data_IF_546071057076
#
_entry.id   IF_546071057076
#
_cell.length_a   1.000
_cell.length_b   1.000
_cell.length_c   1.000
_cell.angle_alpha   90.00
_cell.angle_beta   90.00
_cell.angle_gamma   90.00
#
_symmetry.space_group_name_H-M   'P 1'
#
loop_
_entity.id
_entity.type
_entity.pdbx_description
1 polymer ?
#
# COMPACT_ATOMS: atom_id res chain seq x y z
N UNK A 1 38.67 7.83 -13.07
CA UNK A 1 38.33 8.37 -11.96
C UNK A 1 36.73 8.75 -12.67
N UNK A 2 35.84 8.88 -12.04
CA UNK A 2 34.59 9.43 -12.35
C UNK A 2 34.51 11.00 -13.16
N UNK A 3 33.91 11.55 -13.97
CA UNK A 3 33.78 12.76 -14.68
C UNK A 3 33.25 13.43 -13.63
N UNK A 4 33.74 14.48 -13.20
CA UNK A 4 33.94 15.98 -11.77
C UNK A 4 32.21 16.05 -12.04
N UNK A 5 31.34 16.13 -13.73
CA UNK A 5 30.34 16.58 -13.07
C UNK A 5 29.23 15.18 -12.76
N UNK A 6 29.63 14.42 -12.49
CA UNK A 6 29.13 13.20 -12.06
C UNK A 6 28.84 13.07 -10.73
N UNK A 7 30.02 13.68 -9.94
CA UNK A 7 29.74 13.88 -8.23
C UNK A 7 28.65 15.19 -8.07
N UNK A 8 29.16 16.05 -8.75
CA UNK A 8 27.84 17.09 -8.70
C UNK A 8 26.75 17.36 -8.66
N UNK A 9 26.54 16.28 -9.64
CA UNK A 9 24.99 15.63 -10.36
C UNK A 9 24.43 15.31 -8.89
N UNK A 10 25.07 13.90 -8.96
CA UNK A 10 24.69 12.99 -7.64
C UNK A 10 24.67 13.38 -6.06
N UNK A 11 25.48 14.58 -5.93
CA UNK A 11 25.69 15.64 -4.57
C UNK A 11 24.07 16.38 -4.70
N UNK A 12 23.73 16.87 -5.66
CA UNK A 12 22.62 17.94 -5.95
C UNK A 12 21.32 16.96 -5.55
N UNK A 13 21.35 15.64 -5.98
CA UNK A 13 20.51 14.96 -6.40
C UNK A 13 20.34 14.81 -4.54
N UNK A 14 21.29 14.26 -4.04
CA UNK A 14 20.81 13.51 -2.64
C UNK A 14 20.42 14.72 -1.51
N UNK A 15 20.56 16.41 -2.37
CA UNK A 15 20.33 17.56 -1.40
C UNK A 15 19.16 17.68 -1.45
N UNK A 16 18.77 17.37 -3.09
CA UNK A 16 16.77 17.26 -3.17
C UNK A 16 16.07 16.17 -1.96
N UNK A 17 14.79 16.84 -2.13
CA UNK A 17 14.48 15.57 -1.29
C UNK A 17 13.65 14.74 -2.06
N UNK A 18 13.73 14.64 -3.13
CA UNK A 18 12.97 13.67 -4.18
C UNK A 18 13.77 12.31 -3.40
N UNK A 19 12.70 10.86 -3.42
CA UNK A 19 13.16 9.80 -3.12
C UNK A 19 12.75 8.89 -4.31
N UNK A 20 13.85 8.23 -4.72
CA UNK A 20 13.84 7.32 -5.87
C UNK A 20 13.76 5.94 -5.94
N UNK A 21 13.31 5.08 -6.79
CA UNK A 21 13.62 3.36 -6.70
C UNK A 21 13.64 3.48 -8.57
N UNK A 22 14.72 2.66 -8.69
CA UNK A 22 16.00 2.18 -9.25
C UNK A 22 15.83 1.25 -10.10
N UNK A 23 14.58 0.53 -11.36
CA UNK A 23 15.00 -0.63 -11.93
C UNK A 23 15.83 -0.33 -13.25
N UNK A 24 16.89 -1.09 -13.69
CA UNK A 24 17.58 -1.26 -14.73
C UNK A 24 18.11 -2.76 -14.98
N UNK A 25 17.83 -2.80 -16.63
CA UNK A 25 18.19 -3.95 -17.53
C UNK A 25 18.91 -3.63 -18.42
N UNK A 26 20.02 -4.37 -18.56
CA UNK A 26 20.57 -4.43 -20.24
C UNK A 26 21.89 -3.25 -20.29
N UNK A 27 21.93 -2.24 -19.16
CA UNK A 27 22.48 -0.94 -19.32
C UNK A 27 22.60 -0.34 -18.07
N UNK A 28 22.88 0.83 -18.12
CA UNK A 28 22.95 1.84 -17.16
C UNK A 28 23.15 1.63 -15.90
N UNK A 29 24.13 0.47 -15.92
CA UNK A 29 24.90 -0.13 -14.70
C UNK A 29 25.36 0.67 -13.34
N UNK A 30 26.32 1.97 -14.23
CA UNK A 30 27.29 2.35 -13.38
C UNK A 30 26.69 3.73 -12.28
N UNK A 31 25.48 4.00 -13.11
CA UNK A 31 25.28 5.21 -12.79
C UNK A 31 24.39 4.63 -11.09
N UNK A 32 24.13 3.16 -10.95
CA UNK A 32 23.54 3.20 -9.27
C UNK A 32 25.01 3.13 -8.22
N UNK A 33 26.33 2.84 -8.90
CA UNK A 33 27.38 2.90 -8.43
C UNK A 33 27.39 4.23 -7.74
N UNK A 34 27.63 5.32 -8.34
CA UNK A 34 27.65 6.44 -8.70
C UNK A 34 26.76 7.32 -7.40
N UNK A 35 25.25 6.56 -7.80
CA UNK A 35 24.38 7.18 -6.44
C UNK A 35 24.40 6.49 -5.55
N UNK A 36 25.03 5.74 -4.94
CA UNK A 36 25.06 4.65 -3.51
C UNK A 36 26.52 4.59 -3.11
N UNK A 37 27.59 5.40 -3.61
CA UNK A 37 28.77 5.43 -3.36
C UNK A 37 29.01 6.94 -2.43
N UNK A 38 27.83 8.24 -2.79
CA UNK A 38 28.40 8.98 -2.35
C UNK A 38 27.15 9.37 -1.10
N UNK A 39 27.78 9.87 0.02
CA UNK A 39 27.10 9.78 1.53
C UNK A 39 25.96 10.84 1.01
N UNK A 40 24.75 10.23 1.82
CA UNK A 40 23.79 11.32 1.69
C UNK A 40 22.68 10.11 0.81
N UNK A 41 23.42 9.38 -0.06
CA UNK A 41 22.81 8.38 -0.92
C UNK A 41 21.02 7.49 -0.50
N UNK A 42 20.78 7.00 1.28
CA UNK A 42 20.00 6.78 2.03
C UNK A 42 18.93 7.80 1.86
N UNK A 43 18.98 9.15 1.83
CA UNK A 43 17.67 10.12 1.90
C UNK A 43 17.09 10.28 0.01
N UNK A 44 17.92 9.54 -0.77
CA UNK A 44 17.68 9.53 -1.83
C UNK A 44 17.11 8.10 -2.19
N UNK A 45 17.83 6.95 -2.56
CA UNK A 45 18.14 5.71 -2.87
C UNK A 45 16.65 5.15 -2.23
N UNK A 46 15.95 4.45 -2.08
CA UNK A 46 15.25 3.71 -1.59
C UNK A 46 15.55 2.09 -1.73
N UNK A 47 15.22 2.06 -3.45
CA UNK A 47 15.62 0.65 -3.76
C UNK A 47 16.10 0.83 -4.63
N UNK A 48 17.39 -0.02 -5.20
CA UNK A 48 17.57 0.04 -6.81
C UNK A 48 17.32 -1.77 -7.18
N UNK A 49 16.92 -2.28 -8.39
CA UNK A 49 16.65 -3.80 -8.84
C UNK A 49 17.67 -3.59 -10.14
N UNK A 50 17.75 -4.90 -10.56
CA UNK A 50 18.27 -5.35 -11.79
C UNK A 50 17.96 -6.76 -12.42
N UNK A 51 16.46 -6.47 -13.08
CA UNK A 51 15.72 -7.71 -13.24
C UNK A 51 16.07 -8.19 -15.10
N UNK A 52 17.60 -9.06 -14.44
CA UNK A 52 17.97 -8.82 -15.86
C UNK A 52 17.66 -10.23 -16.70
N UNK A 53 17.27 -11.13 -16.00
CA UNK A 53 16.47 -11.85 -16.54
C UNK A 53 15.58 -11.95 -17.38
N UNK A 54 15.08 -12.69 -18.40
CA UNK A 54 13.52 -12.68 -19.27
C UNK A 54 12.43 -12.81 -17.93
N UNK A 55 12.95 -14.24 -17.22
CA UNK A 55 12.10 -14.12 -15.85
C UNK A 55 11.35 -13.26 -14.80
N UNK A 56 13.00 -12.52 -14.24
CA UNK A 56 13.04 -11.62 -13.28
C UNK A 56 11.93 -10.62 -13.83
N UNK A 57 12.35 -10.00 -15.42
CA UNK A 57 11.24 -8.30 -15.88
C UNK A 57 10.61 -9.48 -15.61
N UNK A 58 9.55 -10.20 -16.16
CA UNK A 58 8.37 -10.83 -16.64
C UNK A 58 7.51 -10.74 -15.01
N UNK A 59 8.70 -11.61 -13.73
CA UNK A 59 8.02 -11.20 -12.58
C UNK A 59 7.45 -9.79 -12.02
N UNK A 60 8.71 -9.11 -12.32
CA UNK A 60 8.37 -7.37 -11.93
C UNK A 60 7.53 -7.28 -12.20
N UNK A 61 7.54 -6.98 -13.62
CA UNK A 61 6.25 -6.27 -14.46
C UNK A 61 4.94 -7.37 -14.31
N UNK A 62 4.45 -8.47 -13.90
CA UNK A 62 3.61 -9.20 -13.78
C UNK A 62 2.81 -10.01 -14.65
N UNK A 63 3.79 -9.59 -16.30
CA UNK A 63 3.18 -10.01 -17.36
C UNK A 63 4.37 -9.80 -18.26
N UNK A 64 4.19 -10.53 -19.30
CA UNK A 64 4.97 -10.92 -20.43
C UNK A 64 5.07 -9.35 -21.88
N UNK A 65 5.67 -8.34 -21.29
CA UNK A 65 5.86 -7.81 -22.01
C UNK A 65 6.66 -7.98 -23.93
N UNK A 66 5.72 -7.18 -25.25
CA UNK A 66 5.62 -7.64 -26.29
C UNK A 66 6.95 -7.74 -26.77
N UNK A 67 8.01 -6.57 -26.25
CA UNK A 67 9.30 -6.74 -26.62
C UNK A 67 10.17 -6.45 -25.09
N UNK A 68 11.10 -6.69 -24.36
CA UNK A 68 12.05 -7.05 -23.20
C UNK A 68 12.55 -5.34 -23.51
N UNK A 69 13.32 -5.09 -24.54
CA UNK A 69 13.51 -4.00 -24.72
C UNK A 69 13.49 -2.82 -25.29
N UNK A 70 12.09 -2.05 -25.07
CA UNK A 70 11.44 -0.68 -25.90
C UNK A 70 10.95 0.45 -24.90
N UNK A 71 10.51 1.04 -25.42
CA UNK A 71 10.44 2.30 -24.47
C UNK A 71 8.79 2.40 -23.76
N UNK A 72 8.11 1.56 -24.38
CA UNK A 72 6.80 0.90 -23.17
C UNK A 72 7.59 0.17 -22.35
N UNK A 73 8.87 -0.90 -22.23
CA UNK A 73 8.93 -1.56 -21.24
C UNK A 73 9.57 -0.57 -20.10
N UNK A 74 10.03 0.26 -20.50
CA UNK A 74 10.98 1.49 -19.46
C UNK A 74 9.99 2.22 -18.84
N UNK A 75 8.62 2.31 -19.93
CA UNK A 75 7.37 3.42 -18.98
C UNK A 75 6.71 2.20 -17.95
N UNK A 76 6.56 1.16 -18.64
CA UNK A 76 5.69 -0.05 -17.22
C UNK A 76 7.19 -0.17 -15.97
N UNK A 77 8.48 -0.48 -16.26
CA UNK A 77 9.45 -0.35 -15.35
C UNK A 77 9.25 1.02 -14.70
N UNK A 78 9.25 2.15 -15.24
CA UNK A 78 8.94 3.65 -14.21
C UNK A 78 7.78 3.32 -13.23
N UNK A 79 6.61 3.11 -14.30
CA UNK A 79 5.56 2.90 -13.29
C UNK A 79 5.53 1.96 -11.94
N UNK A 80 6.02 1.03 -11.87
CA UNK A 80 6.05 -0.30 -11.33
C UNK A 80 7.33 0.20 -10.46
N UNK A 81 8.51 1.08 -10.92
CA UNK A 81 9.41 1.62 -9.38
C UNK A 81 8.48 2.87 -8.78
N UNK A 82 7.64 4.02 -9.46
CA UNK A 82 7.25 4.73 -8.46
C UNK A 82 6.08 4.56 -7.89
N UNK A 83 5.30 2.97 -7.68
CA UNK A 83 4.17 2.78 -6.80
C UNK A 83 4.98 1.71 -5.57
N UNK A 84 6.34 1.41 -6.15
CA UNK A 84 7.82 0.83 -4.74
C UNK A 84 8.26 2.08 -4.16
N UNK A 85 8.45 3.07 -4.94
CA UNK A 85 8.78 4.16 -4.07
C UNK A 85 7.44 5.02 -3.41
N UNK A 86 6.61 5.21 -3.51
CA UNK A 86 5.05 5.36 -2.88
C UNK A 86 5.00 4.35 -1.37
N UNK A 87 5.13 3.80 -1.94
CA UNK A 87 5.03 2.49 -0.60
C UNK A 87 6.57 2.86 0.74
N UNK A 88 7.99 2.73 -0.26
CA UNK A 88 9.02 3.01 0.52
C UNK A 88 9.00 4.02 1.52
N UNK A 89 8.67 5.38 0.51
CA UNK A 89 8.96 6.92 0.79
C UNK A 89 8.33 7.08 2.16
N UNK A 90 9.36 8.36 2.82
CA UNK A 90 9.13 8.70 3.95
C UNK A 90 7.33 9.57 3.57
N UNK A 91 6.10 9.92 4.42
CA UNK A 91 5.29 10.70 3.56
C UNK A 91 5.52 11.70 3.56
N UNK A 92 4.58 12.19 2.70
CA UNK A 92 4.69 14.00 2.15
C UNK A 92 6.11 14.50 1.31
N UNK A 93 7.00 13.45 0.93
CA UNK A 93 8.26 13.41 0.13
C UNK A 93 7.96 13.24 -1.50
N UNK A 94 8.53 13.75 -1.89
CA UNK A 94 8.47 13.46 -3.87
C UNK A 94 9.14 12.21 -4.16
N UNK A 95 8.47 11.58 -5.14
CA UNK A 95 9.27 10.26 -5.39
C UNK A 95 8.90 10.19 -6.42
N UNK A 96 10.21 9.49 -7.23
CA UNK A 96 10.84 9.18 -8.00
C UNK A 96 10.69 7.70 -8.89
N UNK A 97 9.95 6.80 -9.55
CA UNK A 97 10.53 6.14 -10.24
C UNK A 97 10.99 5.85 -11.43
N UNK A 98 12.38 5.06 -11.80
CA UNK A 98 12.85 5.18 -12.87
C UNK A 98 12.80 4.00 -13.70
N UNK A 99 13.05 3.93 -14.78
CA UNK A 99 13.03 2.33 -15.26
C UNK A 99 13.56 2.74 -16.71
N UNK A 100 14.47 2.01 -16.94
CA UNK A 100 16.06 2.02 -17.63
C UNK A 100 15.65 -0.14 -18.44
N UNK A 101 15.92 0.21 -19.87
CA UNK A 101 16.42 -1.48 -20.64
C UNK A 101 17.05 -0.73 -21.71
N UNK A 102 17.57 -1.41 -21.85
CA UNK A 102 19.03 -1.41 -22.97
C UNK A 102 19.50 -2.64 -23.61
N UNK A 103 19.44 -2.48 -24.58
CA UNK A 103 20.11 -3.55 -25.93
C UNK A 103 21.53 -2.90 -26.50
N UNK A 104 22.25 -3.02 -25.48
CA UNK A 104 23.85 -2.78 -25.59
C UNK A 104 25.09 -3.81 -26.07
N UNK A 105 26.01 -3.64 -26.49
CA UNK A 105 27.11 -4.23 -27.40
C UNK A 105 27.06 -5.61 -26.82
N UNK A 106 27.38 -6.93 -27.43
CA UNK A 106 27.52 -7.94 -26.95
C UNK A 106 27.84 -8.79 -27.63
N UNK A 107 29.17 -10.00 -26.98
CA UNK A 107 30.40 -10.60 -27.37
C UNK A 107 29.72 -11.44 -29.31
N UNK A 108 28.45 -11.38 -28.98
CA UNK A 108 27.75 -12.22 -30.21
C UNK A 108 27.43 -10.64 -30.97
N UNK A 109 27.76 -10.32 -32.34
CA UNK A 109 27.75 -8.90 -32.83
C UNK A 109 25.81 -8.68 -32.90
N UNK A 110 24.95 -8.34 -33.00
CA UNK A 110 23.58 -7.60 -32.90
C UNK A 110 22.72 -7.62 -34.28
N UNK A 111 22.03 -8.01 -34.75
CA UNK A 111 20.86 -7.80 -35.80
C UNK A 111 20.81 -6.24 -35.57
N UNK A 112 19.75 -6.13 -34.72
CA UNK A 112 19.30 -4.81 -34.53
C UNK A 112 20.41 -4.17 -33.61
N UNK A 113 20.09 -2.78 -33.45
CA UNK A 113 20.67 -1.92 -33.36
C UNK A 113 20.75 -1.09 -31.81
N UNK A 114 21.93 -1.31 -31.43
CA UNK A 114 22.35 -0.68 -29.94
C UNK A 114 21.78 0.15 -29.56
N UNK A 115 20.74 -0.20 -28.85
CA UNK A 115 19.71 1.26 -28.41
C UNK A 115 19.19 0.47 -26.91
N UNK A 116 18.86 1.70 -26.33
CA UNK A 116 18.02 1.70 -25.08
C UNK A 116 16.91 3.15 -24.67
N UNK A 117 16.55 2.48 -23.91
CA UNK A 117 15.47 3.57 -23.44
C UNK A 117 15.19 3.49 -21.68
N UNK A 118 14.63 5.08 -21.87
CA UNK A 118 15.03 5.07 -19.67
C UNK A 118 13.21 5.60 -20.17
N UNK A 119 12.95 6.19 -18.54
CA UNK A 119 11.79 6.61 -18.56
C UNK A 119 11.70 6.97 -16.98
N UNK A 120 11.53 8.00 -16.58
CA UNK A 120 11.34 8.78 -15.26
C UNK A 120 9.66 9.30 -14.83
N UNK A 121 9.56 8.65 -13.87
CA UNK A 121 7.70 8.92 -13.33
C UNK A 121 7.53 9.12 -12.20
N UNK A 122 7.06 10.34 -12.00
CA UNK A 122 6.60 11.09 -10.59
C UNK A 122 4.28 11.40 -10.81
N UNK A 123 4.47 12.04 -9.78
CA UNK A 123 2.80 11.65 -9.77
C UNK A 123 2.52 12.33 -11.01
N UNK A 124 2.77 13.60 -11.46
CA UNK A 124 2.15 14.59 -12.38
C UNK A 124 3.13 14.36 -13.83
N UNK A 125 4.19 13.04 -14.07
CA UNK A 125 4.73 13.53 -14.78
C UNK A 125 5.20 12.38 -15.10
N UNK A 126 5.10 12.29 -16.65
CA UNK A 126 6.04 10.47 -17.41
C UNK A 126 7.15 11.13 -18.69
N UNK A 127 8.41 10.65 -18.26
CA UNK A 127 9.05 11.80 -18.80
C UNK A 127 9.85 9.86 -19.79
N UNK A 128 10.20 9.91 -20.92
CA UNK A 128 10.57 8.56 -21.96
C UNK A 128 11.68 9.47 -22.71
N UNK A 129 12.88 8.81 -22.90
CA UNK A 129 13.98 9.10 -23.89
C UNK A 129 14.52 7.20 -24.50
N UNK A 130 14.16 7.55 -25.92
CA UNK A 130 15.09 6.85 -26.56
C UNK A 130 15.93 6.86 -27.29
N UNK A 131 17.72 6.23 -27.32
CA UNK A 131 18.84 6.58 -27.63
C UNK A 131 19.13 5.17 -28.54
N UNK A 132 19.37 5.99 -29.98
CA UNK A 132 19.95 5.17 -30.78
C UNK A 132 21.74 4.93 -30.82
N UNK A 133 22.24 3.74 -30.46
CA UNK A 133 23.96 4.19 -30.72
C UNK A 133 24.29 3.99 -32.20
N UNK A 134 25.37 4.45 -32.60
CA UNK A 134 26.07 3.66 -33.67
C UNK A 134 26.87 2.44 -33.76
N UNK A 135 26.63 1.83 -34.36
CA UNK A 135 27.62 0.72 -33.71
C UNK A 135 28.98 0.44 -33.85
N UNK A 136 29.86 -0.42 -33.41
CA UNK A 136 30.99 0.03 -33.74
C UNK A 136 32.02 0.78 -32.76
N UNK A 137 31.04 1.93 -33.04
CA UNK A 137 32.08 3.50 -32.31
C UNK A 137 32.39 3.10 -31.02
N UNK A 138 31.42 2.33 -29.97
CA UNK A 138 32.00 2.26 -28.07
C UNK A 138 32.25 0.93 -28.26
N UNK A 139 32.89 0.28 -27.08
CA UNK A 139 32.87 -0.98 -26.08
C UNK A 139 31.41 -0.75 -25.76
N UNK A 140 31.18 -2.25 -24.92
CA UNK A 140 29.95 -2.55 -24.43
C UNK A 140 30.02 -1.41 -23.02
N UNK A 141 30.98 -1.43 -22.28
CA UNK A 141 32.08 -0.69 -21.06
C UNK A 141 31.26 0.81 -21.48
N UNK A 142 31.53 1.39 -22.69
CA UNK A 142 32.19 2.45 -22.80
C UNK A 142 29.97 3.10 -22.95
N UNK A 143 29.75 2.15 -24.15
CA UNK A 143 27.64 2.25 -23.69
C UNK A 143 27.04 2.28 -22.60
N UNK A 144 27.44 1.66 -21.19
CA UNK A 144 26.99 1.56 -20.31
C UNK A 144 26.89 2.90 -19.63
N UNK A 145 28.72 3.38 -19.70
CA UNK A 145 28.89 4.36 -19.25
C UNK A 145 28.27 5.23 -19.92
N UNK A 146 28.01 5.85 -21.10
CA UNK A 146 27.19 6.80 -21.29
C UNK A 146 25.61 6.85 -20.97
N UNK A 147 24.62 5.47 -21.51
CA UNK A 147 23.91 4.95 -20.79
C UNK A 147 23.41 5.83 -19.31
N UNK A 148 24.81 5.40 -18.32
CA UNK A 148 24.61 5.74 -17.12
C UNK A 148 24.79 6.93 -16.78
N UNK A 149 25.09 7.83 -17.56
CA UNK A 149 25.36 9.40 -17.68
C UNK A 149 24.07 10.29 -18.05
N UNK A 150 23.31 9.65 -19.30
CA UNK A 150 22.05 9.88 -19.85
C UNK A 150 20.72 9.26 -18.53
N UNK A 151 20.95 8.36 -18.07
CA UNK A 151 20.34 8.09 -16.90
C UNK A 151 20.58 9.07 -15.52
N UNK A 152 21.32 9.19 -15.28
CA UNK A 152 21.66 10.59 -14.25
C UNK A 152 21.17 11.48 -14.80
N UNK A 153 21.65 11.88 -15.68
CA UNK A 153 21.19 13.50 -16.34
C UNK A 153 19.22 13.13 -15.88
N UNK A 154 18.39 12.52 -16.40
CA UNK A 154 17.51 12.15 -16.39
C UNK A 154 16.34 12.20 -15.19
N UNK A 155 17.82 11.46 -13.82
CA UNK A 155 17.10 11.84 -12.33
C UNK A 155 17.72 13.50 -12.02
N UNK A 156 17.91 13.87 -12.26
CA UNK A 156 18.74 15.43 -12.35
C UNK A 156 17.51 15.97 -12.77
N UNK A 157 17.14 16.10 -14.10
CA UNK A 157 15.72 17.03 -14.72
C UNK A 157 14.60 16.26 -14.07
N UNK A 158 14.49 14.96 -13.47
CA UNK A 158 13.14 14.50 -12.66
C UNK A 158 12.79 15.30 -11.53
N UNK A 159 14.42 16.01 -10.65
CA UNK A 159 14.54 15.62 -9.17
C UNK A 159 14.27 17.69 -9.35
N UNK A 160 14.29 17.94 -10.60
CA UNK A 160 13.96 19.46 -10.61
C UNK A 160 15.72 20.33 -10.06
N UNK A 161 16.54 19.89 -9.95
CA UNK A 161 17.76 20.53 -9.81
C UNK A 161 18.79 20.50 -10.42
N UNK A 162 19.69 22.02 -10.48
CA UNK A 162 19.82 22.68 -11.35
C UNK A 162 21.24 22.01 -11.88
N UNK A 163 21.19 21.84 -12.78
CA UNK A 163 22.83 21.14 -13.82
C UNK A 163 23.21 21.51 -15.09
N UNK A 164 24.14 21.78 -15.40
CA UNK A 164 24.78 21.82 -16.73
C UNK A 164 25.66 20.47 -17.09
N UNK A 165 24.91 19.89 -18.05
CA UNK A 165 25.04 18.87 -19.04
C UNK A 165 25.22 18.56 -20.32
N UNK A 166 26.21 18.05 -20.77
CA UNK A 166 26.52 18.09 -22.52
C UNK A 166 27.01 16.80 -22.31
N UNK A 167 25.91 15.86 -23.06
CA UNK A 167 26.15 14.27 -22.88
C UNK A 167 27.43 14.23 -24.25
N UNK A 168 28.37 13.16 -23.94
CA UNK A 168 28.94 12.50 -25.43
C UNK A 168 27.98 11.81 -25.96
N UNK A 169 26.90 12.34 -26.72
CA UNK A 169 26.43 11.95 -27.83
C UNK A 169 27.44 12.74 -28.95
N UNK A 170 27.67 11.45 -30.18
CA UNK A 170 27.85 11.58 -31.50
C UNK A 170 26.59 13.04 -32.20
N UNK A 171 26.82 13.26 -33.25
CA UNK A 171 26.10 13.51 -33.89
C UNK A 171 25.53 12.83 -34.60
N UNK A 172 25.45 10.89 -34.56
CA UNK A 172 25.61 10.06 -35.42
C UNK A 172 24.43 9.63 -34.38
N UNK A 173 24.07 9.70 -32.96
CA UNK A 173 23.08 8.86 -32.38
C UNK A 173 22.02 10.05 -32.29
N UNK A 174 21.25 9.09 -32.63
CA UNK A 174 19.81 9.56 -32.05
C UNK A 174 18.94 9.35 -31.13
N UNK A 175 19.00 10.21 -30.81
CA UNK A 175 18.15 10.59 -29.47
C UNK A 175 16.36 11.27 -29.89
N UNK A 176 15.31 10.44 -29.29
CA UNK A 176 13.92 10.96 -29.35
C UNK A 176 13.28 11.03 -27.99
N UNK A 177 12.80 12.01 -27.24
CA UNK A 177 12.56 12.39 -26.45
C UNK A 177 10.97 12.53 -26.49
N UNK A 178 10.25 11.76 -25.60
CA UNK A 178 8.96 12.40 -24.82
C UNK A 178 8.50 12.59 -23.48
N UNK A 179 7.48 13.59 -23.34
CA UNK A 179 7.09 14.10 -21.86
C UNK A 179 5.29 13.96 -21.85
N UNK A 180 5.02 13.33 -21.30
CA UNK A 180 3.45 13.45 -20.68
C UNK A 180 3.12 13.81 -19.31
N UNK A 181 2.67 15.30 -19.22
CA UNK A 181 2.33 15.68 -18.18
C UNK A 181 0.75 15.70 -17.80
N UNK A 182 0.53 14.87 -16.29
CA UNK A 182 -1.16 14.54 -16.00
C UNK A 182 -1.73 15.61 -15.50
N UNK A 183 -2.80 16.10 -16.00
CA UNK A 183 -3.62 16.23 -14.93
C UNK A 183 -4.03 16.00 -13.73
N UNK A 184 -4.62 16.92 -12.55
CA UNK A 184 -5.01 16.22 -11.27
C UNK A 184 -6.08 15.17 -11.34
N UNK A 185 -6.93 15.61 -12.94
CA UNK A 185 -8.16 14.57 -12.96
C UNK A 185 -7.68 13.38 -13.96
N UNK A 186 -6.54 13.04 -14.62
CA UNK A 186 -6.03 11.60 -15.01
C UNK A 186 -4.88 11.14 -14.21
N UNK A 187 -4.72 11.93 -13.26
CA UNK A 187 -3.56 10.93 -11.48
C UNK A 187 -4.72 9.95 -10.83
N UNK A 188 -5.66 10.80 -10.60
CA UNK A 188 -7.13 10.61 -10.10
C UNK A 188 -7.41 9.13 -10.70
N UNK A 189 -7.88 9.33 -11.95
CA UNK A 189 -8.09 8.09 -12.87
C UNK A 189 -7.37 7.03 -13.21
N UNK A 190 -5.72 7.72 -12.85
CA UNK A 190 -5.04 6.43 -12.54
C UNK A 190 -4.74 5.80 -11.49
N UNK A 191 -5.47 6.12 -10.58
CA UNK A 191 -5.36 5.31 -9.26
C UNK A 191 -6.99 5.13 -9.27
N UNK A 192 -8.31 5.21 -9.86
CA UNK A 192 -9.02 4.54 -9.91
C UNK A 192 -8.71 3.39 -10.83
N UNK A 193 -7.95 3.81 -11.93
CA UNK A 193 -7.86 2.44 -12.92
C UNK A 193 -6.53 1.21 -12.24
N UNK A 194 -6.27 1.41 -10.85
CA UNK A 194 -5.28 1.02 -10.45
C UNK A 194 -3.61 0.85 -10.58
N UNK A 195 -3.54 1.82 -11.87
CA UNK A 195 -1.95 2.06 -12.31
C UNK A 195 -1.24 2.58 -11.27
N UNK A 196 -1.92 3.39 -9.92
CA UNK A 196 -1.08 3.85 -9.16
C UNK A 196 -1.85 3.34 -7.77
N UNK A 197 -1.02 3.04 -6.28
CA UNK A 197 -1.66 2.46 -5.41
C UNK A 197 -2.27 3.59 -4.59
N UNK A 198 -1.61 5.36 -4.45
CA UNK A 198 -2.41 6.00 -3.61
C UNK A 198 -1.96 7.56 -4.12
N UNK A 199 -2.79 8.07 -3.81
CA UNK A 199 -2.26 9.81 -4.24
C UNK A 199 -2.05 10.64 -2.79
N UNK A 200 -1.70 11.71 -2.48
CA UNK A 200 -1.31 11.67 -1.29
C UNK A 200 -1.18 14.01 -1.25
N UNK A 201 -2.88 14.57 -0.72
CA UNK A 201 -2.91 15.59 -0.57
C UNK A 201 -2.01 16.49 0.83
N UNK A 202 -1.14 16.98 0.63
CA UNK A 202 -0.62 17.82 1.92
C UNK A 202 -0.94 19.14 2.17
N UNK A 203 -2.37 19.04 3.03
CA UNK A 203 -2.89 20.39 3.18
C UNK A 203 -2.44 21.24 4.32
N UNK A 204 -1.35 20.29 4.98
CA UNK A 204 -0.86 21.22 6.52
C UNK A 204 0.27 21.86 6.31
N UNK A 205 0.53 22.90 6.65
CA UNK A 205 1.54 23.83 6.42
C UNK A 205 2.36 24.59 8.47
N UNK A 206 2.72 23.22 8.87
CA UNK A 206 2.57 23.08 10.15
C UNK A 206 4.14 22.26 10.60
N UNK A 207 5.00 22.94 11.21
CA UNK A 207 6.23 22.03 11.37
C UNK A 207 6.58 20.68 11.51
N UNK A 208 7.01 20.07 10.42
CA UNK A 208 7.12 18.90 10.21
C UNK A 208 8.11 18.29 11.10
N UNK A 209 7.75 17.21 11.97
CA UNK A 209 8.74 16.07 12.52
C UNK A 209 8.48 15.08 11.14
N UNK A 210 9.62 15.31 10.30
CA UNK A 210 10.13 15.00 9.31
C UNK A 210 10.65 13.57 9.60
N UNK A 211 10.95 13.21 10.86
CA UNK A 211 11.45 12.14 11.30
C UNK A 211 10.13 10.98 11.96
N UNK A 212 8.67 11.39 11.64
CA UNK A 212 7.71 10.15 12.03
C UNK A 212 7.73 8.74 10.86
N UNK A 213 8.07 7.82 11.20
CA UNK A 213 8.01 6.67 10.30
C UNK A 213 6.56 6.56 10.22
N UNK A 214 5.85 6.64 11.87
CA UNK A 214 4.35 5.60 12.27
C UNK A 214 3.63 6.47 11.69
N UNK A 215 2.19 6.14 11.12
CA UNK A 215 0.96 6.58 11.07
C UNK A 215 0.06 6.53 11.94
N UNK A 216 -1.09 7.56 12.52
CA UNK A 216 -2.24 6.80 12.77
C UNK A 216 -3.34 7.80 11.47
N UNK A 217 -3.70 6.71 11.24
CA UNK A 217 -4.71 6.30 9.94
C UNK A 217 -5.98 6.09 10.10
N UNK A 218 -6.80 7.19 9.69
CA UNK A 218 -8.02 7.29 9.95
C UNK A 218 -8.71 6.58 8.43
N UNK A 219 -9.33 5.20 8.19
CA UNK A 219 -9.89 5.11 7.21
C UNK A 219 -11.07 5.30 7.26
N UNK A 220 -12.14 6.26 5.89
CA UNK A 220 -13.45 6.24 6.01
C UNK A 220 -13.51 7.07 4.71
N UNK A 221 -14.99 6.99 4.77
CA UNK A 221 -15.73 7.34 2.90
C UNK A 221 -16.14 8.85 3.48
N UNK A 222 -16.14 9.55 4.38
CA UNK A 222 -15.60 10.87 5.13
C UNK A 222 -16.97 11.87 4.27
N UNK A 223 -18.14 11.42 4.38
CA UNK A 223 -19.04 12.16 3.43
C UNK A 223 -20.28 12.12 4.27
N UNK A 224 -20.56 13.34 5.16
CA UNK A 224 -19.49 14.27 4.81
C UNK A 224 -18.31 14.20 6.27
N UNK A 225 -17.65 14.85 6.32
CA UNK A 225 -16.42 15.16 7.29
C UNK A 225 -17.14 15.96 8.53
N UNK A 226 -17.01 15.63 9.73
CA UNK A 226 -17.69 16.54 10.65
C UNK A 226 -16.73 16.47 11.84
N UNK A 227 -16.64 17.17 13.16
CA UNK A 227 -16.06 16.99 13.84
C UNK A 227 -15.47 15.89 15.09
N UNK A 228 -16.57 14.92 14.81
CA UNK A 228 -16.07 13.61 15.49
C UNK A 228 -15.06 12.72 14.41
N UNK A 229 -15.23 12.95 13.41
CA UNK A 229 -13.85 12.51 12.62
C UNK A 229 -12.31 13.07 12.95
N UNK A 230 -12.55 14.32 13.31
CA UNK A 230 -11.23 15.16 13.57
C UNK A 230 -10.94 14.76 15.60
N UNK A 231 -11.97 14.68 16.03
CA UNK A 231 -11.61 14.98 17.42
C UNK A 231 -11.12 12.71 17.42
N UNK A 232 -11.67 12.57 16.66
CA UNK A 232 -11.13 10.97 17.03
C UNK A 232 -10.05 10.46 16.61
N UNK A 233 -9.40 11.16 15.37
CA UNK A 233 -8.26 11.17 14.81
C UNK A 233 -7.14 11.98 15.67
N UNK A 234 -7.56 13.32 16.69
CA UNK A 234 -6.85 13.82 17.60
C UNK A 234 -6.47 13.13 19.19
N UNK A 235 -7.37 12.64 19.41
CA UNK A 235 -7.08 11.28 20.51
C UNK A 235 -6.33 10.04 19.90
N UNK A 236 -6.63 9.60 18.76
CA UNK A 236 -5.88 8.63 18.58
C UNK A 236 -3.79 9.16 18.36
N UNK A 237 -4.11 9.99 17.66
CA UNK A 237 -3.07 11.12 17.57
C UNK A 237 -2.33 10.47 19.07
N UNK A 238 -2.88 11.68 20.68
CA UNK A 238 -2.12 11.82 21.34
C UNK A 238 -2.28 10.08 22.35
N UNK A 239 -3.11 9.33 22.12
CA UNK A 239 -2.83 7.84 22.87
C UNK A 239 -1.60 7.06 22.15
N UNK A 240 -1.70 7.24 20.97
CA UNK A 240 -0.05 6.92 20.13
C UNK A 240 1.03 7.04 20.54
N UNK A 241 1.49 7.98 21.56
CA UNK A 241 2.12 8.27 22.16
C UNK A 241 2.67 8.04 24.05
N UNK A 242 1.12 7.32 24.16
CA UNK A 242 1.37 7.10 25.50
C UNK A 242 1.76 5.00 26.05
N UNK A 243 0.46 4.61 24.95
CA UNK A 243 0.04 2.99 25.40
C UNK A 243 1.01 2.50 24.64
N UNK A 244 2.23 2.40 23.61
CA UNK A 244 3.09 2.08 22.81
C UNK A 244 4.12 2.48 23.23
N UNK A 245 4.69 3.19 23.90
CA UNK A 245 6.09 3.94 24.39
C UNK A 245 6.32 4.06 23.02
N UNK A 246 6.06 4.54 22.13
CA UNK A 246 6.56 5.42 20.46
C UNK A 246 6.02 6.56 20.70
N UNK A 247 6.85 7.56 20.26
CA UNK A 247 6.65 9.00 20.39
C UNK A 247 7.05 9.19 18.63
N UNK A 248 6.07 9.73 18.36
CA UNK A 248 6.37 10.73 17.17
C UNK A 248 5.54 10.45 15.85
N UNK A 249 4.28 9.95 16.04
CA UNK A 249 3.14 9.65 14.85
C UNK A 249 2.63 10.61 14.17
N UNK A 250 2.67 10.43 12.72
CA UNK A 250 1.90 10.98 11.74
C UNK A 250 -0.02 11.16 11.87
N UNK A 251 -0.18 12.45 11.56
CA UNK A 251 -1.67 11.68 11.47
C UNK A 251 -2.17 11.98 9.97
N UNK A 252 -3.03 10.88 9.52
CA UNK A 252 -3.41 11.02 7.91
C UNK A 252 -4.62 10.40 8.26
N UNK A 253 -5.66 11.16 6.92
CA UNK A 253 -6.82 10.44 6.40
C UNK A 253 -6.53 9.85 5.38
N UNK A 254 -7.64 8.60 5.50
CA UNK A 254 -7.36 7.64 4.13
C UNK A 254 -8.59 7.40 3.71
N UNK A 255 -9.08 8.34 2.25
CA UNK A 255 -10.33 7.79 2.05
C UNK A 255 -9.72 6.83 0.75
N UNK A 256 -11.28 6.09 0.89
CA UNK A 256 -11.09 4.88 -0.25
C UNK A 256 -11.73 5.19 -1.49
N UNK A 257 -11.86 5.01 -2.63
CA UNK A 257 -11.82 4.63 -3.83
C UNK A 257 -12.48 3.26 -4.40
N UNK A 258 -13.57 2.76 -4.14
CA UNK A 258 -13.84 0.90 -4.18
C UNK A 258 -13.83 0.78 -5.59
N UNK A 259 -12.48 0.12 -5.54
CA UNK A 259 -12.91 -0.90 -7.12
C UNK A 259 -13.41 -2.46 -6.77
N UNK A 260 -14.56 -2.20 -7.73
CA UNK A 260 -15.26 -3.99 -7.88
C UNK A 260 -14.05 -4.67 -9.10
N UNK A 261 -13.08 -5.56 -8.82
CA UNK A 261 -13.14 -6.30 -9.93
C UNK A 261 -13.81 -7.95 -10.28
N UNK A 262 -14.80 -6.97 -10.63
CA UNK A 262 -15.59 -7.90 -11.15
C UNK A 262 -15.28 -9.04 -12.68
N UNK A 263 -14.61 -9.67 -13.14
CA UNK A 263 -14.71 -10.64 -14.09
C UNK A 263 -15.67 -11.09 -14.65
N UNK A 264 -16.47 -10.01 -15.18
CA UNK A 264 -17.93 -11.12 -15.56
C UNK A 264 -17.64 -12.08 -16.57
N UNK A 265 -17.52 -13.30 -16.03
CA UNK A 265 -17.44 -14.33 -16.94
C UNK A 265 -19.08 -14.67 -17.21
N UNK A 266 -19.09 -14.06 -18.76
CA UNK A 266 -20.64 -14.32 -18.85
C UNK A 266 -20.56 -15.94 -19.90
N UNK A 267 -20.33 -16.64 -18.52
CA UNK A 267 -21.10 -17.95 -19.09
C UNK A 267 -22.04 -18.47 -19.33
N UNK A 268 -22.66 -18.71 -20.79
CA UNK A 268 -24.29 -18.73 -21.05
C UNK A 268 -24.04 -20.27 -20.38
N UNK A 269 -24.78 -20.58 -19.66
CA UNK A 269 -25.72 -21.93 -19.70
C UNK A 269 -27.11 -21.77 -19.29
N UNK A 270 -27.79 -22.10 -20.40
CA UNK A 270 -29.16 -22.35 -20.22
C UNK A 270 -29.77 -23.71 -19.87
N UNK A 271 -30.55 -24.00 -19.02
CA UNK A 271 -31.24 -25.08 -19.12
C UNK A 271 -31.40 -25.71 -17.44
N UNK A 272 -32.59 -25.39 -16.67
CA UNK A 272 -32.90 -26.10 -15.74
C UNK A 272 -32.67 -27.31 -14.38
N UNK A 273 -33.00 -27.97 -14.03
CA UNK A 273 -33.42 -28.90 -13.07
C UNK A 273 -32.26 -28.74 -11.64
N UNK A 274 -33.73 -29.21 -10.60
CA UNK A 274 -33.43 -29.12 -8.94
C UNK A 274 -33.13 -30.84 -8.60
N UNK A 275 -32.66 -31.23 -7.47
CA UNK A 275 -32.47 -32.13 -6.13
C UNK A 275 -31.09 -33.04 -6.58
N UNK A 276 -30.40 -33.43 -5.27
CA UNK A 276 -30.89 -34.32 -4.29
C UNK A 276 -29.51 -35.23 -3.64
N UNK A 277 -28.97 -34.79 -2.85
CA UNK A 277 -28.35 -35.85 -1.68
C UNK A 277 -27.11 -36.75 -2.36
N UNK A 278 -26.05 -36.69 -1.28
CA UNK A 278 -25.54 -37.97 -0.66
C UNK A 278 -24.81 -39.42 -0.87
N UNK A 279 -23.20 -38.83 -0.41
CA UNK A 279 -22.58 -40.08 0.02
C UNK A 279 -21.64 -41.30 -0.71
N UNK A 280 -20.36 -41.47 0.03
CA UNK A 280 -20.04 -42.41 0.06
C UNK A 280 -18.31 -42.49 -0.41
N UNK A 281 -17.44 -42.57 0.90
CA UNK A 281 -16.70 -43.09 1.68
C UNK A 281 -15.61 -44.42 1.11
N UNK A 282 -14.58 -43.87 1.64
CA UNK A 282 -13.54 -45.63 2.08
C UNK A 282 -12.99 -46.02 1.09
N UNK A 283 -11.21 -45.93 0.99
CA UNK A 283 -10.41 -45.98 2.38
C UNK A 283 -8.90 -46.38 1.65
N UNK A 284 -8.03 -45.89 2.82
CA UNK A 284 -6.60 -46.61 3.13
C UNK A 284 -5.49 -47.30 2.49
N UNK A 285 -4.32 -46.83 2.66
CA UNK A 285 -3.12 -47.61 2.92
C UNK A 285 -1.75 -47.50 2.13
N UNK A 286 -0.69 -47.21 2.03
CA UNK A 286 0.89 -47.96 2.11
C UNK A 286 1.32 -48.37 0.78
N UNK A 287 2.45 -48.23 0.40
CA UNK A 287 3.80 -48.02 0.74
C UNK A 287 4.95 -47.21 0.07
N UNK A 288 5.62 -46.99 -0.11
CA UNK A 288 7.34 -46.25 -0.58
C UNK A 288 7.74 -46.31 -1.73
N UNK A 289 8.93 -45.51 -1.62
CA UNK A 289 10.31 -45.43 -2.14
C UNK A 289 10.27 -45.08 -3.63
N UNK A 290 11.14 -43.85 -4.52
CA UNK A 290 12.52 -43.18 -3.73
C UNK A 290 12.36 -41.95 -3.95
N UNK A 291 13.30 -41.12 -3.25
CA UNK A 291 14.59 -39.70 -3.52
C UNK A 291 13.94 -39.37 -4.92
N UNK A 292 14.01 -38.12 -5.22
CA UNK A 292 15.16 -36.37 -5.19
C UNK A 292 14.51 -35.64 -5.94
N UNK A 293 15.08 -34.20 -4.73
CA UNK A 293 14.68 -33.12 -5.40
C UNK A 293 13.73 -32.18 -4.97
N UNK A 294 14.75 -30.83 -4.45
CA UNK A 294 13.87 -29.59 -3.75
C UNK A 294 13.79 -29.03 -4.94
N UNK A 295 12.80 -28.89 -4.61
CA UNK A 295 11.08 -28.35 -5.77
C UNK A 295 10.49 -26.97 -4.51
N UNK A 296 10.99 -26.10 -4.15
CA UNK A 296 10.59 -25.37 -3.81
C UNK A 296 9.25 -24.38 -4.44
N UNK A 297 7.87 -25.78 -4.17
CA UNK A 297 7.04 -25.36 -5.04
C UNK A 297 6.20 -24.14 -4.43
N UNK A 298 6.41 -22.47 -5.26
CA UNK A 298 5.50 -21.41 -5.03
C UNK A 298 3.53 -22.20 -5.16
N UNK A 299 3.22 -22.62 -4.39
CA UNK A 299 1.89 -22.79 -4.68
C UNK A 299 1.30 -21.50 -4.81
N UNK A 300 0.89 -21.15 -6.00
CA UNK A 300 -0.18 -19.66 -6.35
C UNK A 300 -1.22 -20.25 -5.42
N UNK A 301 -1.21 -19.30 -4.57
CA UNK A 301 -2.62 -18.98 -3.63
C UNK A 301 -3.42 -18.97 -4.66
N UNK A 302 -4.31 -19.32 -5.66
CA UNK A 302 -5.78 -18.68 -6.10
C UNK A 302 -6.22 -18.30 -4.90
N UNK A 303 -6.08 -16.85 -4.79
CA UNK A 303 -6.96 -15.95 -3.75
C UNK A 303 -8.70 -16.49 -4.87
N UNK A 304 -9.43 -16.92 -3.66
CA UNK A 304 -10.63 -17.14 -4.00
C UNK A 304 -11.04 -15.77 -3.57
N UNK A 305 -11.81 -15.18 -4.29
CA UNK A 305 -12.69 -13.56 -4.29
C UNK A 305 -13.76 -13.59 -3.51
N UNK A 306 -13.55 -13.95 -2.10
CA UNK A 306 -15.21 -13.75 -1.22
C UNK A 306 -14.66 -13.28 -0.04
N UNK A 307 -14.29 -12.10 0.08
CA UNK A 307 -14.41 -11.37 1.53
C UNK A 307 -15.00 -9.97 1.17
N UNK A 308 -16.28 -10.26 0.63
CA UNK A 308 -17.25 -9.19 0.63
C UNK A 308 -17.55 -8.42 1.93
N UNK A 309 -16.98 -7.20 1.65
CA UNK A 309 -17.50 -5.83 1.90
C UNK A 309 -17.19 -5.18 1.21
N UNK A 310 -18.17 -4.83 0.38
CA UNK A 310 -17.87 -4.19 -1.23
C UNK A 310 -19.57 -3.50 -2.19
N UNK A 311 -20.01 -2.77 -0.73
CA UNK A 311 -21.23 -2.59 -1.50
C UNK A 311 -21.42 -0.78 -1.44
N UNK A 312 -20.27 -0.66 -2.46
CA UNK A 312 -20.51 0.93 -2.73
C UNK A 312 -19.66 1.15 -3.85
N UNK A 313 -20.27 1.70 -5.31
CA UNK A 313 -19.45 1.77 -6.46
C UNK A 313 -18.26 2.71 -6.40
N UNK A 314 -17.66 2.60 -7.13
CA UNK A 314 -16.32 3.52 -7.23
C UNK A 314 -16.64 5.06 -7.68
N UNK A 315 -15.82 5.79 -6.47
CA UNK A 315 -15.80 7.26 -7.18
C UNK A 315 -15.42 7.81 -8.12
N UNK A 316 -16.15 8.74 -8.48
CA UNK A 316 -16.01 9.37 -9.68
C UNK A 316 -14.82 10.14 -9.28
N UNK A 317 -14.21 10.88 -10.50
CA UNK A 317 -13.12 11.58 -9.82
C UNK A 317 -13.65 12.92 -9.19
N UNK A 318 -14.90 13.62 -9.87
CA UNK A 318 -15.82 14.91 -8.82
C UNK A 318 -16.13 14.48 -7.82
N UNK A 319 -16.16 13.98 -7.12
CA UNK A 319 -16.74 12.73 -5.98
C UNK A 319 -15.56 12.85 -4.61
N UNK A 320 -14.53 12.35 -5.41
CA UNK A 320 -13.01 12.48 -4.60
C UNK A 320 -12.56 13.93 -4.31
N UNK A 321 -12.25 14.65 -5.39
CA UNK A 321 -12.39 16.33 -5.24
C UNK A 321 -13.26 17.06 -4.27
N UNK A 322 -14.45 16.78 -4.12
CA UNK A 322 -15.27 17.10 -3.52
C UNK A 322 -15.06 16.43 -2.36
N UNK A 323 -14.86 15.65 -2.17
CA UNK A 323 -14.27 14.89 -0.66
C UNK A 323 -13.08 15.70 0.10
N UNK A 324 -12.20 15.52 -0.58
CA UNK A 324 -10.97 16.48 -0.95
C UNK A 324 -11.05 17.38 0.19
N UNK A 325 -11.51 18.38 -1.09
CA UNK A 325 -11.64 19.85 -0.84
C UNK A 325 -11.77 20.25 1.04
N UNK A 326 -12.99 19.16 2.00
CA UNK A 326 -13.41 19.08 3.14
C UNK A 326 -12.41 18.99 3.87
N UNK A 327 -11.11 18.27 3.65
CA UNK A 327 -9.92 18.67 4.37
C UNK A 327 -9.02 19.79 4.15
N UNK A 328 -9.22 20.07 3.09
CA UNK A 328 -8.19 21.30 2.85
C UNK A 328 -8.65 22.45 3.67
N UNK A 329 -10.17 22.54 4.09
CA UNK A 329 -10.69 23.59 4.78
C UNK A 329 -10.13 23.28 6.17
N UNK A 330 -10.02 22.02 6.84
CA UNK A 330 -9.30 21.64 7.50
C UNK A 330 -7.92 21.59 7.83
N UNK A 331 -7.10 21.67 6.83
CA UNK A 331 -5.77 21.88 6.72
C UNK A 331 -5.17 20.07 7.24
N UNK A 332 -5.66 19.58 7.08
CA UNK A 332 -5.52 17.94 7.13
C UNK A 332 -4.73 17.53 5.92
N UNK A 333 -3.76 16.52 6.38
CA UNK A 333 -3.07 15.80 5.07
C UNK A 333 -4.35 14.41 5.18
N UNK A 334 -4.47 14.46 3.83
CA UNK A 334 -5.40 13.48 2.92
C UNK A 334 -4.78 12.40 2.32
N UNK A 335 -4.86 10.87 2.17
CA UNK A 335 -4.58 10.07 1.10
C UNK A 335 -5.84 9.70 0.86
N UNK A 336 -5.62 9.44 -0.62
CA UNK A 336 -6.61 8.59 -1.47
C UNK A 336 -6.24 7.08 -1.99
N UNK A 337 -6.45 6.04 -1.43
CA UNK A 337 -6.08 5.12 -1.82
C UNK A 337 -7.40 4.02 -2.48
N UNK A 338 -7.03 3.33 -3.27
CA UNK A 338 -8.04 2.33 -4.20
C UNK A 338 -7.51 0.84 -3.47
N UNK A 339 -6.52 0.59 -2.25
CA UNK A 339 -6.71 -0.59 -1.37
C UNK A 339 -8.09 -0.57 -0.60
N UNK A 340 -8.91 -1.20 -0.50
CA UNK A 340 -10.12 -1.52 -0.04
C UNK A 340 -10.16 -2.29 1.60
N UNK A 341 -8.96 -3.21 1.34
CA UNK A 341 -8.71 -4.01 2.55
C UNK A 341 -7.82 -3.83 3.47
N UNK A 342 -7.72 -4.44 4.88
CA UNK A 342 -6.63 -3.83 5.92
C UNK A 342 -5.16 -4.52 6.12
N UNK A 343 -5.77 -5.57 5.44
CA UNK A 343 -4.19 -6.08 5.37
C UNK A 343 -3.02 -4.96 4.10
N UNK A 344 -4.17 -4.99 3.07
CA UNK A 344 -3.18 -4.18 1.80
C UNK A 344 -2.83 -3.22 2.47
N UNK A 345 -3.48 -2.08 3.03
CA UNK A 345 -3.48 -1.10 3.42
C UNK A 345 -2.15 -1.09 4.65
N UNK A 346 -2.14 -2.10 5.20
CA UNK A 346 -0.83 -2.18 6.15
C UNK A 346 0.39 -2.61 5.10
N UNK A 347 -0.17 -3.20 3.96
CA UNK A 347 1.24 -3.33 3.53
C UNK A 347 1.90 -1.91 2.49
N UNK A 348 1.07 -1.26 2.75
CA UNK A 348 1.58 0.41 1.98
C UNK A 348 2.09 0.97 3.42
N UNK A 349 1.16 0.95 4.43
CA UNK A 349 1.61 2.15 5.90
C UNK A 349 2.08 0.99 6.62
N UNK A 350 3.33 -0.13 6.61
CA UNK A 350 3.99 -0.61 7.71
C UNK A 350 3.98 0.20 9.09
N UNK A 351 4.16 -0.24 9.83
CA UNK A 351 4.17 0.19 11.91
C UNK A 351 3.08 1.33 12.05
N UNK A 352 1.70 1.43 11.01
CA UNK A 352 0.68 2.10 11.30
C UNK A 352 -0.57 1.61 12.03
N UNK A 353 -0.82 2.54 13.02
CA UNK A 353 -2.18 2.61 13.73
C UNK A 353 -3.29 2.88 12.72
N UNK A 354 -4.51 2.03 12.68
CA UNK A 354 -5.35 2.54 12.22
C UNK A 354 -6.75 2.31 13.09
N UNK A 355 -7.64 3.51 12.84
CA UNK A 355 -8.08 4.15 13.75
C UNK A 355 -9.91 3.53 12.98
N UNK A 356 -10.21 2.60 13.96
CA UNK A 356 -11.34 2.35 13.29
C UNK A 356 -12.89 1.76 14.50
N UNK A 357 -13.53 1.97 14.23
CA UNK A 357 -15.07 1.78 15.09
C UNK A 357 -15.55 0.34 15.03
N UNK A 358 -15.97 0.47 16.43
CA UNK A 358 -16.49 -1.44 16.60
C UNK A 358 -16.89 -1.94 15.79
N UNK A 359 -17.94 -1.69 14.87
CA UNK A 359 -18.76 -2.07 14.42
C UNK A 359 -17.28 -3.04 13.05
N UNK A 360 -16.40 -2.14 12.64
CA UNK A 360 -15.28 -2.73 11.67
C UNK A 360 -14.76 -3.77 12.35
N UNK A 361 -14.05 -3.45 13.46
CA UNK A 361 -13.44 -3.85 14.14
C UNK A 361 -14.06 -5.73 14.34
N UNK A 362 -15.25 -5.68 14.49
CA UNK A 362 -16.16 -7.25 14.49
C UNK A 362 -15.80 -7.73 13.80
N UNK A 363 -16.01 -7.06 11.84
CA UNK A 363 -16.27 -7.49 10.55
C UNK A 363 -14.60 -7.82 10.71
N UNK A 364 -13.41 -7.29 10.85
CA UNK A 364 -12.66 -7.65 10.61
C UNK A 364 -11.90 -9.30 10.90
N UNK A 365 -12.50 -9.26 12.41
CA UNK A 365 -12.36 -10.62 12.83
C UNK A 365 -13.08 -11.81 12.83
N UNK A 366 -14.24 -11.55 11.95
CA UNK A 366 -15.04 -12.43 11.78
C UNK A 366 -14.76 -13.68 9.91
N UNK A 367 -14.98 -14.75 10.30
CA UNK A 367 -14.41 -15.99 9.19
C UNK A 367 -15.35 -15.22 7.84
N UNK A 368 -16.36 -15.01 7.94
CA UNK A 368 -17.01 -14.76 6.96
C UNK A 368 -16.69 -13.70 5.54
N UNK A 369 -15.57 -12.85 6.30
CA UNK A 369 -15.04 -11.99 5.45
C UNK A 369 -13.83 -12.75 4.77
N UNK A 370 -13.74 -14.26 4.62
CA UNK A 370 -12.40 -14.81 4.59
C UNK A 370 -12.78 -16.19 3.48
N UNK A 371 -13.81 -16.14 3.56
CA UNK A 371 -14.68 -17.04 2.48
C UNK A 371 -15.04 -18.27 3.77
N UNK A 372 -15.54 -17.90 4.79
CA UNK A 372 -15.49 -18.40 5.77
C UNK A 372 -14.76 -19.47 6.86
N UNK A 373 -13.60 -19.17 6.27
CA UNK A 373 -12.10 -19.63 6.87
C UNK A 373 -11.77 -19.37 8.20
N UNK A 374 -11.29 -19.33 9.30
CA UNK A 374 -10.83 -19.01 10.02
C UNK A 374 -9.25 -18.72 10.24
N UNK A 375 -9.12 -20.01 9.70
CA UNK A 375 -7.39 -20.05 9.25
C UNK A 375 -6.99 -19.06 8.87
N UNK A 376 -7.81 -18.71 7.21
CA UNK A 376 -7.54 -17.78 6.74
C UNK A 376 -7.85 -16.28 6.85
N UNK A 377 -8.52 -16.40 7.83
CA UNK A 377 -8.32 -14.77 8.72
C UNK A 377 -7.58 -14.64 9.46
N UNK A 378 -6.61 -15.92 10.54
CA UNK A 378 -5.86 -15.52 11.55
C UNK A 378 -4.57 -15.61 10.21
N UNK A 379 -4.54 -16.20 9.34
CA UNK A 379 -2.93 -15.44 8.20
C UNK A 379 -2.74 -14.72 7.56
N UNK A 380 -3.93 -13.76 7.51
CA UNK A 380 -4.02 -12.87 6.68
C UNK A 380 -4.01 -11.58 8.01
N UNK A 381 -4.56 -11.78 9.32
CA UNK A 381 -4.18 -10.45 10.47
C UNK A 381 -3.04 -10.70 11.21
N UNK A 382 -2.50 -11.94 11.15
CA UNK A 382 -1.09 -12.35 11.41
C UNK A 382 0.11 -11.67 10.48
N UNK A 383 -0.30 -11.96 9.35
CA UNK A 383 -0.06 -11.26 8.10
C UNK A 383 0.00 -9.68 8.62
N UNK A 384 -0.81 -8.76 8.70
CA UNK A 384 -0.99 -7.50 9.21
C UNK A 384 -0.18 -7.16 10.44
N UNK A 385 -0.43 -7.72 11.91
CA UNK A 385 0.68 -7.88 12.93
C UNK A 385 1.93 -7.64 12.26
N UNK A 386 2.66 -8.75 11.77
CA UNK A 386 3.65 -8.78 11.37
C UNK A 386 4.18 -7.60 10.51
N UNK A 387 3.84 -6.44 10.03
CA UNK A 387 4.12 -5.31 9.44
C UNK A 387 4.31 -4.50 10.37
N UNK A 388 3.74 -4.65 11.98
CA UNK A 388 3.69 -3.33 13.08
C UNK A 388 2.56 -2.93 13.56
N UNK A 389 1.56 -3.40 12.26
CA UNK A 389 0.40 -2.31 12.39
C UNK A 389 -0.23 -2.78 13.72
N UNK A 390 -1.24 -1.26 13.83
CA UNK A 390 -2.80 -2.03 15.35
C UNK A 390 -3.94 -1.45 14.38
N UNK A 391 -5.08 -1.73 15.44
CA UNK A 391 -6.22 -1.36 15.43
C UNK A 391 -6.28 -0.06 16.47
N UNK A 392 -6.78 0.73 16.75
CA UNK A 392 -7.43 1.95 17.50
C UNK A 392 -8.57 1.53 17.30
N UNK A 393 -9.36 1.39 17.94
CA UNK A 393 -11.14 0.67 18.73
C UNK A 393 -11.63 1.71 19.05
N UNK A 394 -12.49 2.61 18.37
CA UNK A 394 -13.39 3.50 18.89
C UNK A 394 -14.75 2.80 19.34
N UNK A 395 -14.73 2.95 20.34
CA UNK A 395 -16.05 2.72 20.92
C UNK A 395 -17.70 3.71 20.68
N UNK A 396 -18.85 2.59 20.49
CA UNK A 396 -19.42 3.65 20.58
C UNK A 396 -21.16 3.31 21.40
N UNK A 397 -21.63 4.62 21.94
CA UNK A 397 -23.03 4.43 22.00
C UNK A 397 -23.87 3.50 21.76
N UNK A 398 -24.62 2.61 22.32
CA UNK A 398 -25.71 2.10 21.92
C UNK A 398 -26.72 2.08 23.03
N UNK A 399 -27.92 2.64 23.05
CA UNK A 399 -29.52 2.12 23.88
C UNK A 399 -28.42 3.22 25.37
N UNK A 400 -27.94 4.17 25.19
CA UNK A 400 -26.96 4.68 26.26
C UNK A 400 -26.03 4.00 27.25
N UNK A 401 -25.54 3.03 26.61
CA UNK A 401 -24.69 2.24 26.85
C UNK A 401 -23.10 2.34 26.56
N UNK A 402 -21.88 2.45 26.48
CA UNK A 402 -20.69 3.09 25.79
C UNK A 402 -20.18 1.44 25.89
N UNK A 403 -20.02 1.26 24.32
CA UNK A 403 -19.52 -0.20 23.61
C UNK A 403 -18.22 0.05 23.71
N UNK A 404 -17.04 -0.89 23.92
CA UNK A 404 -15.90 -0.64 23.10
C UNK A 404 -15.84 -2.01 23.57
N UNK A 405 -15.59 -3.10 22.19
CA UNK A 405 -14.95 -4.05 21.98
C UNK A 405 -13.58 -4.28 22.43
N UNK A 406 -13.43 -4.63 23.61
CA UNK A 406 -12.32 -4.90 24.60
C UNK A 406 -12.52 -4.62 25.98
N UNK A 407 -13.25 -5.92 26.46
CA UNK A 407 -13.47 -5.59 28.32
C UNK A 407 -13.02 -6.71 28.36
N UNK A 408 -11.72 -6.99 29.05
CA UNK A 408 -11.03 -7.79 29.80
C UNK A 408 -11.65 -7.87 31.53
N UNK A 409 -11.96 -9.19 31.79
CA UNK A 409 -12.63 -9.94 32.82
C UNK A 409 -11.78 -9.33 34.10
N UNK A 410 -12.10 -8.32 34.73
CA UNK A 410 -11.46 -7.70 35.89
C UNK A 410 -12.78 -7.47 36.84
N UNK A 411 -13.99 -8.84 36.42
CA UNK A 411 -14.59 -9.18 37.92
C UNK A 411 -14.79 -10.78 38.10
N UNK A 412 -14.18 -12.00 38.09
CA UNK A 412 -14.63 -13.31 38.27
C UNK A 412 -13.64 -13.67 39.31
N UNK A 413 -11.98 -12.72 39.69
CA UNK A 413 -10.89 -12.98 40.80
C UNK A 413 -10.96 -12.40 41.68
N UNK A 414 -12.02 -11.31 42.28
CA UNK A 414 -12.08 -11.47 43.65
C UNK A 414 -13.13 -11.94 44.81
N UNK A 415 -14.22 -12.91 44.16
CA UNK A 415 -15.27 -13.55 45.24
C UNK A 415 -15.74 -14.78 45.09
N UNK A 416 -14.11 -15.74 45.16
CA UNK A 416 -13.94 -17.18 45.62
C UNK A 416 -13.46 -17.89 46.84
N UNK A 417 -13.49 -16.71 47.70
CA UNK A 417 -13.36 -16.69 49.16
C UNK A 417 -14.66 -15.93 49.69
N UNK A 418 -15.37 -16.68 50.38
CA UNK A 418 -16.54 -16.41 51.62
C UNK A 418 -18.12 -17.06 50.57
N UNK A 419 -18.33 -18.47 51.52
CA UNK A 419 -19.64 -18.92 51.45
C UNK A 419 -19.93 -19.81 50.65
N UNK A 420 -19.84 -21.41 51.23
CA UNK A 420 -20.92 -22.20 50.39
C UNK A 420 -22.56 -22.14 50.50
N UNK A 421 -23.21 -20.85 50.58
CA UNK A 421 -24.54 -20.93 50.77
C UNK A 421 -25.89 -20.53 50.09
N UNK A 422 -26.10 -20.05 49.06
CA UNK A 422 -26.86 -20.01 48.28
C UNK A 422 -26.59 -20.35 46.67
N UNK A 423 -27.35 -21.24 46.54
CA UNK A 423 -27.02 -21.67 45.40
C UNK A 423 -28.31 -22.22 44.61
N UNK A 424 -29.55 -21.81 44.78
CA UNK A 424 -30.69 -21.92 44.12
C UNK A 424 -31.08 -20.36 43.57
N UNK A 425 -31.45 -18.86 44.23
CA UNK A 425 -31.45 -17.74 44.40
C UNK A 425 -30.56 -16.98 43.17
N UNK A 426 -29.48 -16.92 42.68
CA UNK A 426 -28.93 -16.19 41.96
C UNK A 426 -28.58 -16.98 40.23
N UNK A 427 -28.63 -17.64 40.15
CA UNK A 427 -28.63 -18.68 38.75
C UNK A 427 -29.70 -17.92 38.23
N UNK A 428 -31.52 -17.86 38.32
CA UNK A 428 -31.88 -17.03 38.24
C UNK A 428 -31.96 -15.41 37.84
N UNK A 429 -31.66 -14.49 38.78
CA UNK A 429 -31.11 -13.49 38.76
C UNK A 429 -29.96 -12.84 37.93
N UNK A 430 -29.02 -14.10 37.74
CA UNK A 430 -27.88 -14.14 36.61
C UNK A 430 -28.07 -14.97 35.54
N UNK A 431 -29.21 -15.11 35.31
CA UNK A 431 -30.29 -15.69 33.85
C UNK A 431 -30.64 -14.43 33.40
N UNK A 432 -31.69 -14.19 34.21
CA UNK A 432 -32.47 -12.79 34.04
C UNK A 432 -31.25 -11.27 33.59
N UNK A 433 -30.58 -11.17 34.26
CA UNK A 433 -29.40 -10.07 34.24
C UNK A 433 -28.49 -10.69 32.88
N UNK A 434 -28.43 -11.76 32.66
CA UNK A 434 -27.73 -12.75 31.63
C UNK A 434 -28.47 -12.82 30.17
N UNK A 435 -29.98 -12.21 30.25
CA UNK A 435 -30.95 -12.18 28.90
C UNK A 435 -31.05 -10.19 29.08
N UNK A 436 -30.49 -10.10 29.93
CA UNK A 436 -30.89 -8.65 29.97
C UNK A 436 -29.44 -7.63 29.71
N UNK A 437 -28.32 -8.29 29.97
CA UNK A 437 -26.91 -8.04 29.32
C UNK A 437 -26.78 -8.26 27.82
N UNK A 438 -27.51 -8.57 26.88
CA UNK A 438 -27.02 -8.47 25.52
C UNK A 438 -26.42 -7.01 24.90
N UNK A 439 -25.78 -6.47 25.33
CA UNK A 439 -25.35 -5.12 24.65
C UNK A 439 -24.03 -5.17 24.62
N UNK A 440 -23.25 -5.74 23.99
CA UNK A 440 -21.88 -5.92 23.26
C UNK A 440 -20.90 -6.11 23.83
N UNK A 441 -20.94 -6.78 25.00
CA UNK A 441 -19.63 -8.05 24.92
C UNK A 441 -18.79 -8.73 23.73
N UNK A 442 -18.01 -9.21 23.49
CA UNK A 442 -17.38 -10.39 23.03
C UNK A 442 -17.45 -9.80 21.69
N UNK A 443 -16.22 -9.38 21.20
CA UNK A 443 -15.09 -9.15 19.83
C UNK A 443 -14.83 -10.81 20.85
N UNK A 444 -14.64 -11.93 20.07
CA UNK A 444 -14.02 -13.22 19.97
C UNK A 444 -12.28 -12.43 19.35
N UNK A 445 -11.55 -11.90 19.70
CA UNK A 445 -10.38 -11.86 18.97
C UNK A 445 -9.76 -12.80 19.67
N UNK A 446 -8.88 -13.29 18.29
CA UNK A 446 -8.17 -14.88 18.80
C UNK A 446 -6.95 -14.38 19.78
N UNK A 447 -6.40 -14.84 20.51
CA UNK A 447 -5.45 -14.67 21.30
C UNK A 447 -4.13 -13.86 20.66
N UNK A 448 -3.77 -14.67 20.03
CA UNK A 448 -2.43 -14.20 19.08
C UNK A 448 -2.61 -13.07 18.70
N UNK A 449 -3.70 -12.06 18.68
CA UNK A 449 -4.04 -10.85 18.02
C UNK A 449 -4.22 -10.35 18.90
N UNK A 450 -4.65 -9.96 19.48
CA UNK A 450 -4.72 -9.14 21.13
C UNK A 450 -4.83 -8.21 20.78
N UNK A 451 -3.04 -7.58 21.33
CA UNK A 451 -2.23 -6.94 21.19
C UNK A 451 -2.44 -6.12 19.79
N UNK A 452 -2.86 -6.56 19.30
CA UNK A 452 -2.95 -5.29 17.87
C UNK A 452 -4.11 -4.58 17.59
N UNK A 453 -5.23 -5.19 18.84
CA UNK A 453 -6.25 -4.48 19.12
C UNK A 453 -6.33 -3.59 20.03
N UNK A 454 -5.95 -2.26 20.15
CA UNK A 454 -5.90 -1.26 21.29
C UNK A 454 -7.39 -0.34 21.48
N UNK A 455 -8.07 -0.45 22.73
CA UNK A 455 -9.11 0.08 23.14
C UNK A 455 -9.29 1.96 23.05
N UNK A 456 -10.12 2.38 22.71
CA UNK A 456 -9.58 3.66 22.92
C UNK A 456 -10.46 4.41 24.38
N UNK A 457 -10.69 4.82 25.16
CA UNK A 457 -11.10 5.01 26.22
C UNK A 457 -12.32 5.54 26.28
N UNK A 458 -13.68 5.57 26.85
CA UNK A 458 -14.63 6.38 26.47
C UNK A 458 -14.75 8.48 27.23
N UNK A 459 -13.55 8.58 28.06
CA UNK A 459 -13.43 9.38 29.11
C UNK A 459 -12.58 10.27 28.12
N UNK A 460 -12.33 9.70 26.51
CA UNK A 460 -11.20 10.04 25.96
C UNK A 460 -11.52 10.42 24.63
N UNK A 461 -12.67 10.01 24.08
CA UNK A 461 -13.44 9.93 23.17
C UNK A 461 -15.06 9.15 23.26
N UNK A 462 -16.07 10.63 23.30
CA UNK A 462 -17.05 10.40 23.46
C UNK A 462 -17.87 11.17 22.23
N UNK A 463 -17.98 10.50 21.40
CA UNK A 463 -19.22 11.67 20.09
C UNK A 463 -20.03 10.47 19.33
N UNK A 464 -21.22 11.06 19.48
CA UNK A 464 -22.18 10.13 18.71
C UNK A 464 -22.75 10.69 17.34
N UNK A 465 -22.19 11.54 16.97
CA UNK A 465 -22.40 11.84 15.51
C UNK A 465 -22.31 11.12 14.54
N UNK A 466 -22.69 10.70 13.63
CA UNK A 466 -22.67 9.78 11.88
C UNK A 466 -22.73 10.23 11.09
N UNK A 467 -22.01 10.48 10.16
CA UNK A 467 -22.54 11.05 9.07
C UNK A 467 -23.52 10.33 8.22
N UNK A 468 -24.39 9.36 8.60
CA UNK A 468 -25.55 8.99 8.36
C UNK A 468 -26.89 9.59 8.79
N UNK A 469 -26.30 10.24 9.76
CA UNK A 469 -27.51 11.09 10.34
C UNK A 469 -27.07 12.17 10.18
N UNK A 470 -25.90 12.98 9.82
CA UNK A 470 -25.93 14.30 9.19
C UNK A 470 -26.93 14.06 7.57
N UNK A 471 -26.41 13.14 6.91
CA UNK A 471 -27.20 13.22 5.65
C UNK A 471 -28.61 13.21 6.23
N UNK A 472 -29.31 12.59 6.43
CA UNK A 472 -30.47 12.02 6.93
C UNK A 472 -31.35 13.79 7.88
N UNK A 473 -30.03 14.60 8.61
CA UNK A 473 -30.67 15.70 8.93
C UNK A 473 -30.52 16.79 7.78
N UNK A 474 -29.96 16.44 6.82
CA UNK A 474 -29.46 17.45 5.76
C UNK A 474 -30.24 16.98 4.04
N UNK A 475 -31.55 16.28 4.53
CA UNK A 475 -32.42 15.91 3.51
C UNK A 475 -31.26 14.82 2.20
N UNK A 476 -30.00 14.34 2.19
CA UNK A 476 -29.08 14.28 1.56
C UNK A 476 -28.87 12.22 1.01
#
# INVERSE_FOLDING_TARGET
>A
MADPWIRVAVDAIHASPTQCVLYLAGGASQAVGWLISVPGASNTVLEALVPYSRMSMIQLLGKIPTQFCSGKTAEEMALVAYNRALKLSRPGLPVLGVGFTGSLGSTRPKLGDHRFHLSTRTANRLWVSTVTLSKGLRTREQEDFLSSQLLLKAIVCACKVPGSFVPDLTESDVSEESEKEFSEDEELQQLIDGQICFKVYPFSSGVHNLNAERRVVLPGSFNPLHEGHLKLLDVATRNGRGTTGISGYRTVYVVHTCRFHGRILVSRYSGDYCRQYWLLSIGYRWISRLNTSFGVGYRRVSQSDTAVNADKPPLSVSQIKDRVKQFEKAGKTVIISNQPYFYKKAEIFPGSAFVIGADTAARLVHPKYYDGNYNKMLEILTGCKATGCTFLVAGRNVDGVFKVGYTFQKLVRAHSRFLPFILVFVELTVAIAWHILQVLDDLEIPEELKDMFISIPEGKFRMDISSSEIRKKLGM
#
